data_IF_500594015634
#
_entry.id   IF_500594015634
#
_cell.length_a   1.000
_cell.length_b   1.000
_cell.length_c   1.000
_cell.angle_alpha   90.00
_cell.angle_beta   90.00
_cell.angle_gamma   90.00
#
_symmetry.space_group_name_H-M   'P 1'
#
loop_
_entity.id
_entity.type
_entity.pdbx_description
1 polymer ?
#
# COMPACT_ATOMS: atom_id res chain seq x y z
N UNK A 1 -27.20 -31.82 -38.25
CA UNK A 1 -26.92 -30.12 -38.33
C UNK A 1 -26.45 -29.70 -37.01
N UNK A 2 -25.42 -29.55 -37.15
CA UNK A 2 -24.39 -29.55 -35.09
C UNK A 2 -24.60 -28.18 -35.60
N UNK A 3 -24.78 -27.14 -35.23
CA UNK A 3 -24.21 -25.54 -35.08
C UNK A 3 -24.57 -24.96 -34.24
N UNK A 4 -24.51 -25.68 -32.80
CA UNK A 4 -24.24 -24.81 -31.51
C UNK A 4 -23.42 -24.39 -30.45
N UNK A 5 -21.96 -25.05 -31.20
CA UNK A 5 -20.85 -25.47 -29.87
C UNK A 5 -19.67 -24.67 -31.16
N UNK A 6 -20.09 -23.54 -31.54
CA UNK A 6 -19.29 -22.70 -32.41
C UNK A 6 -19.17 -21.15 -31.84
N UNK A 7 -20.40 -20.75 -30.64
CA UNK A 7 -20.13 -19.34 -30.07
C UNK A 7 -19.26 -19.29 -28.72
N UNK A 8 -19.72 -20.72 -27.71
CA UNK A 8 -19.08 -20.76 -26.55
C UNK A 8 -17.53 -20.91 -26.54
N UNK A 9 -16.64 -21.59 -27.19
CA UNK A 9 -15.62 -21.77 -27.64
C UNK A 9 -14.65 -20.43 -28.15
N UNK A 10 -15.25 -19.62 -28.93
CA UNK A 10 -14.61 -18.14 -29.24
C UNK A 10 -14.97 -17.11 -28.44
N UNK A 11 -16.21 -17.49 -27.55
CA UNK A 11 -16.35 -16.38 -26.07
C UNK A 11 -14.89 -16.63 -24.96
N UNK A 12 -14.63 -17.91 -24.91
CA UNK A 12 -13.66 -18.49 -23.85
C UNK A 12 -12.31 -17.77 -24.40
N UNK A 13 -11.89 -18.30 -25.64
CA UNK A 13 -10.42 -17.79 -26.01
C UNK A 13 -10.89 -16.18 -26.19
N UNK A 14 -11.27 -15.52 -26.44
CA UNK A 14 -11.34 -13.82 -25.84
C UNK A 14 -11.81 -13.16 -24.91
N UNK A 15 -12.40 -13.86 -23.86
CA UNK A 15 -12.28 -13.34 -22.42
C UNK A 15 -11.42 -14.13 -21.66
N UNK A 16 -11.04 -15.03 -21.70
CA UNK A 16 -10.41 -15.62 -20.81
C UNK A 16 -9.00 -14.70 -20.48
N UNK A 17 -8.01 -14.73 -21.34
CA UNK A 17 -6.80 -13.37 -21.27
C UNK A 17 -6.86 -12.48 -21.34
N UNK A 18 -7.90 -11.69 -21.49
CA UNK A 18 -8.50 -10.28 -20.72
C UNK A 18 -8.60 -10.70 -19.26
N UNK A 19 -9.16 -11.41 -18.78
CA UNK A 19 -9.86 -11.51 -17.59
C UNK A 19 -8.72 -12.15 -16.73
N UNK A 20 -7.89 -12.47 -17.46
CA UNK A 20 -6.83 -12.98 -16.97
C UNK A 20 -5.31 -12.00 -16.45
N UNK A 21 -5.34 -11.23 -17.19
CA UNK A 21 -4.53 -9.78 -17.24
C UNK A 21 -5.50 -8.34 -16.85
N UNK A 22 -6.67 -8.63 -16.49
CA UNK A 22 -7.17 -7.58 -15.71
C UNK A 22 -7.21 -7.98 -14.11
N UNK A 23 -7.59 -8.60 -13.89
CA UNK A 23 -7.19 -9.53 -12.56
C UNK A 23 -5.67 -9.43 -12.13
N UNK A 24 -4.90 -9.48 -13.02
CA UNK A 24 -3.52 -9.03 -12.73
C UNK A 24 -2.95 -7.61 -12.36
N UNK A 25 -3.54 -7.46 -13.27
CA UNK A 25 -3.30 -5.47 -13.39
C UNK A 25 -3.87 -4.76 -12.10
N UNK A 26 -5.54 -5.55 -11.76
CA UNK A 26 -6.14 -5.34 -10.42
C UNK A 26 -5.14 -5.29 -9.30
N UNK A 27 -4.88 -6.70 -9.39
CA UNK A 27 -3.88 -7.15 -7.66
C UNK A 27 -2.56 -6.24 -7.64
N UNK A 28 -1.70 -5.81 -9.29
CA UNK A 28 -0.54 -5.08 -8.86
C UNK A 28 -0.73 -3.78 -8.38
N UNK A 29 -1.87 -3.16 -9.06
CA UNK A 29 -2.50 -1.62 -8.13
C UNK A 29 -2.86 -2.23 -7.04
N UNK A 30 -3.25 -3.04 -6.25
CA UNK A 30 -3.58 -2.79 -4.72
C UNK A 30 -2.68 -3.57 -3.71
N UNK A 31 -1.63 -4.03 -4.31
CA UNK A 31 -0.59 -4.37 -3.77
C UNK A 31 0.45 -3.47 -3.58
N UNK A 32 0.47 -2.33 -4.95
CA UNK A 32 1.52 -1.58 -4.93
C UNK A 32 1.52 -0.64 -3.91
N UNK A 33 -0.10 -0.11 -3.59
CA UNK A 33 -0.67 0.63 -2.84
C UNK A 33 -0.68 0.02 -1.17
N UNK A 34 -0.88 -1.10 -0.63
CA UNK A 34 -0.61 -1.97 0.35
C UNK A 34 1.20 -1.72 0.24
N UNK A 35 2.07 -1.70 -0.06
CA UNK A 35 3.49 -1.64 -0.06
C UNK A 35 3.57 -0.31 0.55
N UNK A 36 3.04 0.70 -0.30
CA UNK A 36 3.43 2.22 0.16
C UNK A 36 2.85 2.62 1.46
N UNK A 37 1.42 2.12 1.53
CA UNK A 37 0.95 1.84 3.14
C UNK A 37 1.96 1.79 4.34
N UNK A 38 2.58 0.16 3.75
CA UNK A 38 3.38 -0.66 5.02
C UNK A 38 4.47 1.05 4.90
N UNK A 39 5.27 1.34 3.88
CA UNK A 39 6.49 1.94 4.35
C UNK A 39 5.76 3.56 4.98
N UNK A 40 4.93 3.91 4.62
CA UNK A 40 4.27 5.37 5.55
C UNK A 40 4.15 4.92 6.94
N UNK A 41 3.57 3.80 7.33
CA UNK A 41 3.32 3.69 8.68
C UNK A 41 4.46 3.33 9.04
N UNK A 42 5.60 2.34 8.51
CA UNK A 42 7.23 2.56 9.58
C UNK A 42 7.33 3.27 9.39
N UNK A 43 7.74 4.40 8.73
CA UNK A 43 8.26 6.13 8.81
C UNK A 43 7.44 6.57 9.69
N UNK A 44 6.10 6.81 10.00
CA UNK A 44 5.54 7.26 11.08
C UNK A 44 5.96 6.69 12.53
N UNK A 45 5.92 6.02 12.36
CA UNK A 45 6.61 5.03 13.99
C UNK A 45 7.86 5.36 14.12
N UNK A 46 8.76 5.42 13.53
CA UNK A 46 10.15 5.65 13.09
C UNK A 46 10.03 7.48 13.59
N UNK A 47 9.13 8.51 12.86
CA UNK A 47 9.20 9.57 12.78
C UNK A 47 8.50 9.87 14.71
N UNK A 48 7.90 9.25 14.75
CA UNK A 48 7.51 9.48 16.28
C UNK A 48 8.24 9.13 17.33
N UNK A 49 8.96 7.82 16.89
CA UNK A 49 10.09 7.59 18.09
C UNK A 49 10.96 8.91 18.12
N UNK A 50 11.47 9.27 17.14
CA UNK A 50 12.35 10.35 17.35
C UNK A 50 11.83 11.52 17.45
N UNK A 51 10.80 12.11 17.30
CA UNK A 51 9.93 13.67 17.49
C UNK A 51 9.69 13.24 19.37
N UNK A 52 9.36 11.82 20.08
CA UNK A 52 9.30 11.79 21.19
C UNK A 52 10.46 11.74 21.96
N UNK A 53 11.72 11.47 21.16
CA UNK A 53 13.13 11.79 21.93
C UNK A 53 13.71 13.07 21.97
N UNK A 54 13.45 13.92 20.47
CA UNK A 54 13.62 15.37 20.58
C UNK A 54 13.17 16.61 21.32
N UNK A 55 11.90 16.15 21.36
CA UNK A 55 10.95 16.52 22.83
C UNK A 55 11.64 16.83 24.37
N UNK A 56 12.32 15.16 24.52
CA UNK A 56 12.56 15.47 26.16
C UNK A 56 13.81 16.19 26.02
N UNK A 57 14.97 16.51 25.10
CA UNK A 57 15.93 17.21 25.16
C UNK A 57 16.22 18.57 25.59
N UNK A 58 14.79 19.29 24.51
CA UNK A 58 14.52 20.79 24.61
C UNK A 58 13.54 21.14 25.83
N UNK A 59 12.88 19.88 26.15
CA UNK A 59 11.86 20.50 27.78
C UNK A 59 12.91 20.10 28.73
N UNK A 60 14.00 19.66 28.83
CA UNK A 60 14.74 19.48 30.37
C UNK A 60 16.02 20.01 30.12
N UNK A 61 16.15 20.74 29.15
CA UNK A 61 17.15 22.05 29.21
C UNK A 61 16.25 23.24 29.81
N UNK A 62 15.28 23.76 29.18
CA UNK A 62 14.54 24.97 29.27
C UNK A 62 14.00 24.80 30.82
N UNK A 63 13.97 23.88 31.67
CA UNK A 63 13.81 23.91 33.20
C UNK A 63 14.77 24.26 33.97
N UNK A 64 16.11 24.05 33.59
CA UNK A 64 17.24 24.60 34.93
C UNK A 64 17.67 26.19 34.28
N UNK A 65 16.92 26.91 34.13
CA UNK A 65 17.18 28.38 33.71
C UNK A 65 16.29 29.80 34.67
N UNK A 66 15.83 29.20 35.85
CA UNK A 66 14.76 29.88 36.46
C UNK A 66 14.81 29.73 37.91
N UNK A 67 16.39 29.50 38.64
CA UNK A 67 16.67 29.46 39.98
C UNK A 67 18.09 30.02 40.12
N UNK A 68 17.90 31.71 40.59
CA UNK A 68 18.85 32.04 40.95
C UNK A 68 18.36 33.89 40.92
#
# INVERSE_FOLDING_TARGET
MSVLRAGAHECQIRSAPVLGLSRLQRFSITLKRRQMAKIKIILAICQYSEHSSHSKSAFLLGSNAQSE
#
